data_IF_756300530563
#
_entry.id   IF_756300530563
#
_cell.length_a   1.000
_cell.length_b   1.000
_cell.length_c   1.000
_cell.angle_alpha   90.00
_cell.angle_beta   90.00
_cell.angle_gamma   90.00
#
_symmetry.space_group_name_H-M   'P 1'
#
loop_
_entity.id
_entity.type
_entity.pdbx_description
1 polymer ?
#
# COMPACT_ATOMS: atom_id res chain seq x y z
N UNK A 1 -9.28 -28.30 7.11
CA UNK A 1 -9.58 -26.65 7.59
C UNK A 1 -10.94 -26.59 7.79
N UNK A 2 -11.14 -25.57 8.82
CA UNK A 2 -12.49 -24.92 9.08
C UNK A 2 -12.08 -23.65 8.77
N UNK A 3 -13.70 -23.19 8.34
CA UNK A 3 -14.01 -21.69 7.63
C UNK A 3 -13.04 -20.60 8.44
N UNK A 4 -13.19 -20.74 9.54
CA UNK A 4 -12.53 -20.02 10.86
C UNK A 4 -11.06 -19.28 10.69
N UNK A 5 -10.14 -21.12 10.19
CA UNK A 5 -9.03 -20.86 10.15
C UNK A 5 -8.38 -20.31 8.71
N UNK A 6 -9.54 -20.34 7.59
CA UNK A 6 -9.13 -19.62 6.48
C UNK A 6 -9.63 -18.00 6.52
N UNK A 7 -10.62 -17.57 7.18
CA UNK A 7 -10.94 -16.67 7.50
C UNK A 7 -9.47 -15.93 8.14
N UNK A 8 -9.32 -16.28 9.49
CA UNK A 8 -7.98 -15.86 9.94
C UNK A 8 -6.89 -15.32 9.38
N UNK A 9 -6.79 -16.48 8.18
CA UNK A 9 -5.24 -16.28 6.93
C UNK A 9 -5.69 -15.18 6.10
N UNK A 10 -6.46 -14.76 5.94
CA UNK A 10 -6.82 -13.80 4.86
C UNK A 10 -6.84 -12.86 5.77
N UNK A 11 -7.33 -12.25 6.81
CA UNK A 11 -6.88 -11.14 8.13
C UNK A 11 -5.65 -11.04 8.12
N UNK A 12 -4.83 -12.13 8.17
CA UNK A 12 -3.50 -11.98 8.37
C UNK A 12 -2.57 -11.55 7.10
N UNK A 13 -2.95 -11.91 6.04
CA UNK A 13 -2.48 -11.61 4.78
C UNK A 13 -2.73 -10.13 4.51
N UNK A 14 -3.83 -9.58 4.95
CA UNK A 14 -3.99 -8.20 4.74
C UNK A 14 -3.48 -7.56 5.78
N UNK A 15 -3.62 -7.61 6.81
CA UNK A 15 -2.41 -7.15 7.90
C UNK A 15 -0.91 -6.70 7.53
N UNK A 16 -0.97 -7.77 7.08
CA UNK A 16 1.19 -8.07 6.62
C UNK A 16 1.28 -7.11 5.37
N UNK A 17 0.11 -6.80 4.58
CA UNK A 17 0.31 -5.81 3.49
C UNK A 17 0.15 -4.45 3.87
N UNK A 18 -0.52 -3.99 4.48
CA UNK A 18 -0.80 -2.59 5.38
C UNK A 18 0.28 -2.63 6.03
N UNK A 19 1.19 -3.38 7.09
CA UNK A 19 1.93 -3.19 7.61
C UNK A 19 3.32 -2.96 6.89
N UNK A 20 3.56 -3.50 5.67
CA UNK A 20 4.79 -3.72 5.13
C UNK A 20 4.41 -2.34 4.00
N UNK A 21 3.48 -1.82 3.91
CA UNK A 21 3.12 -0.87 2.92
C UNK A 21 3.53 0.31 3.92
N UNK A 22 2.81 0.15 4.91
CA UNK A 22 3.21 1.33 6.04
C UNK A 22 5.03 1.67 6.14
N UNK A 23 5.83 0.41 6.23
CA UNK A 23 7.46 0.63 6.80
C UNK A 23 7.97 0.82 5.37
N UNK A 24 7.53 0.55 4.14
CA UNK A 24 8.13 0.80 3.04
C UNK A 24 7.75 1.90 2.06
N UNK A 25 6.51 2.49 2.59
CA UNK A 25 6.04 3.80 1.61
C UNK A 25 4.96 4.50 2.14
N UNK A 26 4.80 4.50 3.32
CA UNK A 26 4.18 5.07 4.36
C UNK A 26 2.87 6.18 3.20
N UNK A 27 2.13 5.48 3.40
CA UNK A 27 0.93 6.22 2.42
C UNK A 27 0.90 8.10 2.38
N UNK A 28 0.53 8.20 3.53
CA UNK A 28 0.03 9.41 4.36
C UNK A 28 1.20 10.47 3.44
N UNK A 29 2.51 9.77 4.76
CA UNK A 29 3.98 10.50 4.53
C UNK A 29 3.93 10.59 2.50
N UNK A 30 4.18 9.51 1.73
CA UNK A 30 4.13 9.49 0.41
C UNK A 30 2.91 10.70 -0.44
N UNK A 31 2.04 10.26 -0.25
CA UNK A 31 0.79 11.52 -0.24
C UNK A 31 1.37 12.73 -0.26
N UNK A 32 1.37 13.08 0.92
CA UNK A 32 2.08 14.36 1.35
C UNK A 32 3.74 14.98 0.49
N UNK A 33 4.89 14.16 0.37
CA UNK A 33 5.79 13.98 -0.83
C UNK A 33 5.25 14.92 -1.81
N UNK A 34 4.19 14.14 -2.25
CA UNK A 34 3.65 14.37 -3.76
C UNK A 34 2.77 15.40 -4.00
N UNK A 35 2.14 16.04 -2.74
CA UNK A 35 1.75 17.25 -3.27
C UNK A 35 2.47 18.36 -2.44
N UNK A 36 3.38 18.43 -1.61
CA UNK A 36 4.26 19.58 -1.26
C UNK A 36 5.92 19.89 -1.97
N UNK A 37 5.85 19.31 -3.30
CA UNK A 37 6.42 19.29 -4.61
C UNK A 37 8.14 18.69 -4.06
N UNK A 38 8.26 17.81 -2.82
CA UNK A 38 9.46 17.30 -2.38
C UNK A 38 10.02 16.30 -3.46
N UNK A 39 9.16 15.70 -3.84
CA UNK A 39 9.18 14.41 -5.28
C UNK A 39 9.24 15.34 -6.48
N UNK A 40 10.77 15.08 -7.59
CA UNK A 40 10.49 14.92 -8.41
C UNK A 40 8.84 15.39 -9.61
N UNK A 41 8.74 16.06 -10.28
CA UNK A 41 7.39 15.36 -11.25
C UNK A 41 7.20 14.30 -11.24
N UNK A 42 7.59 13.57 -12.36
CA UNK A 42 8.03 12.35 -12.49
C UNK A 42 8.14 11.14 -11.22
N UNK A 43 8.55 11.55 -9.99
CA UNK A 43 8.45 10.62 -8.81
C UNK A 43 6.90 11.22 -8.36
N UNK A 44 6.75 12.34 -8.48
CA UNK A 44 5.21 12.99 -7.50
C UNK A 44 4.18 11.98 -8.26
N UNK A 45 4.45 11.97 -9.34
CA UNK A 45 3.13 10.87 -10.58
C UNK A 45 3.36 9.51 -10.16
N UNK A 46 4.25 9.19 -9.82
CA UNK A 46 4.59 7.74 -9.57
C UNK A 46 4.54 7.51 -8.12
N UNK A 47 4.70 8.26 -7.00
CA UNK A 47 3.80 8.19 -5.81
C UNK A 47 2.29 8.27 -5.96
N UNK A 48 1.93 9.26 -6.42
CA UNK A 48 0.80 9.20 -6.74
C UNK A 48 -0.09 8.49 -6.77
N UNK A 49 0.21 7.67 -8.20
CA UNK A 49 -0.25 6.40 -8.43
C UNK A 49 -0.18 5.39 -7.81
N UNK A 50 0.98 5.47 -6.52
CA UNK A 50 1.21 4.37 -5.90
C UNK A 50 0.48 4.09 -4.99
N UNK A 51 -0.56 5.32 -4.36
CA UNK A 51 -0.50 5.31 -3.21
C UNK A 51 -2.44 5.45 -3.68
N UNK A 52 -2.65 5.66 -4.56
CA UNK A 52 -4.23 5.50 -5.13
C UNK A 52 -4.29 4.03 -5.34
N UNK A 53 -3.60 2.93 -5.73
CA UNK A 53 -3.02 1.88 -6.07
C UNK A 53 -3.61 1.26 -4.41
N UNK A 54 -2.80 1.24 -3.65
CA UNK A 54 -2.80 1.09 -2.06
C UNK A 54 -4.54 1.34 -1.91
N UNK A 55 -5.32 2.41 -1.83
CA UNK A 55 -6.18 3.24 -1.39
C UNK A 55 -7.62 2.20 -2.28
N UNK A 56 -7.24 1.87 -3.70
CA UNK A 56 -8.32 0.98 -4.44
C UNK A 56 -8.18 -0.45 -3.26
N UNK A 57 -6.78 -1.18 -3.18
CA UNK A 57 -6.54 -2.58 -2.63
C UNK A 57 -7.43 -2.23 -1.38
N UNK A 58 -7.57 -1.09 -0.62
CA UNK A 58 -7.82 -1.06 0.67
C UNK A 58 -9.67 -1.08 0.48
N UNK A 59 -9.79 -0.54 0.24
CA UNK A 59 -11.38 -0.04 -0.33
C UNK A 59 -12.22 -1.40 -1.25
N UNK A 60 -11.59 -1.98 -1.63
CA UNK A 60 -11.44 -3.51 -2.30
C UNK A 60 -11.77 -4.42 -1.33
N UNK A 61 -11.09 -4.25 -0.44
CA UNK A 61 -10.70 -4.89 1.20
C UNK A 61 -12.01 -4.73 2.19
N UNK A 62 -12.22 -3.96 2.14
CA UNK A 62 -13.47 -3.31 3.17
C UNK A 62 -14.71 -3.47 2.49
N UNK A 63 -14.95 -3.22 1.38
CA UNK A 63 -16.24 -3.37 0.58
C UNK A 63 -16.59 -5.22 1.04
N UNK A 64 -15.48 -6.02 0.72
CA UNK A 64 -16.14 -7.21 0.33
C UNK A 64 -15.71 -8.21 1.71
N UNK A 65 -14.78 -7.53 2.35
CA UNK A 65 -14.79 -7.96 3.96
C UNK A 65 -16.39 -8.05 4.34
N UNK A 66 -16.71 -6.42 4.05
CA UNK A 66 -18.12 -6.77 4.71
C UNK A 66 -19.48 -8.03 4.14
N UNK A 67 -18.83 -8.40 2.50
CA UNK A 67 -19.63 -9.05 1.55
C UNK A 67 -19.17 -10.37 1.67
N UNK A 68 -18.23 -10.58 2.61
CA UNK A 68 -17.21 -12.40 3.33
C UNK A 68 -16.77 -12.93 2.40
N UNK A 69 -16.58 -12.08 1.18
CA UNK A 69 -15.63 -12.33 0.02
C UNK A 69 -14.74 -12.08 -0.09
N UNK A 70 -13.30 -11.84 0.81
CA UNK A 70 -12.27 -11.26 1.26
C UNK A 70 -11.33 -11.88 0.17
N UNK A 71 -11.41 -13.00 -1.37
CA UNK A 71 -10.65 -13.13 -1.85
C UNK A 71 -10.75 -12.30 -3.15
N UNK A 72 -11.15 -11.11 -3.17
CA UNK A 72 -11.90 -9.80 -4.60
C UNK A 72 -10.46 -9.19 -4.71
N UNK A 73 -9.72 -9.42 -3.21
CA UNK A 73 -8.20 -8.89 -3.83
C UNK A 73 -7.16 -9.91 -3.72
N UNK A 74 -6.15 -10.40 -4.86
CA UNK A 74 -5.72 -11.91 -4.74
C UNK A 74 -4.55 -11.08 -4.42
N UNK A 75 -4.10 -12.08 -3.58
CA UNK A 75 -2.50 -12.17 -2.77
C UNK A 75 -1.20 -11.31 -4.32
N UNK A 76 -1.00 -11.60 -5.39
CA UNK A 76 -0.18 -11.67 -6.34
C UNK A 76 -0.97 -10.05 -6.46
N UNK A 77 -1.84 -9.20 -6.86
CA UNK A 77 -2.56 -7.88 -7.01
C UNK A 77 -1.72 -7.20 -5.53
N UNK A 78 -1.48 -7.69 -3.93
CA UNK A 78 -1.43 -7.17 -3.05
C UNK A 78 0.66 -7.38 -3.32
N UNK A 79 1.28 -8.12 -3.65
CA UNK A 79 2.58 -8.43 -3.99
C UNK A 79 3.03 -7.63 -4.59
N UNK A 80 2.08 -7.12 -5.75
CA UNK A 80 2.49 -6.37 -6.71
C UNK A 80 3.08 -5.30 -6.67
N UNK A 81 1.64 -4.50 -5.51
CA UNK A 81 1.94 -2.82 -4.79
C UNK A 81 3.25 -2.86 -4.18
N UNK A 82 3.15 -3.80 -3.23
CA UNK A 82 4.27 -3.90 -1.83
C UNK A 82 6.04 -3.77 -3.07
N UNK A 83 5.73 -4.34 -4.08
CA UNK A 83 7.07 -4.91 -4.98
C UNK A 83 7.39 -3.48 -5.75
N UNK A 84 5.92 -2.84 -6.51
CA UNK A 84 6.24 -1.30 -6.91
C UNK A 84 6.92 -0.73 -5.49
N UNK A 85 6.17 -0.60 -4.25
CA UNK A 85 6.44 0.12 -3.37
C UNK A 85 8.15 0.16 -3.15
N UNK A 86 8.77 -0.98 -3.04
CA UNK A 86 9.81 -1.38 -2.76
C UNK A 86 10.96 -0.98 -3.55
N UNK A 87 10.70 -0.78 -4.78
CA UNK A 87 10.91 -0.20 -6.16
C UNK A 87 11.03 1.05 -6.44
N UNK A 88 9.73 2.03 -6.16
CA UNK A 88 9.48 3.34 -6.07
C UNK A 88 11.05 3.81 -4.78
N UNK A 89 10.73 3.50 -3.21
CA UNK A 89 11.69 3.57 -2.91
C UNK A 89 13.41 3.77 -3.13
N UNK A 90 13.47 2.51 -3.53
CA UNK A 90 14.55 2.38 -4.30
C UNK A 90 15.00 3.36 -5.20
N UNK A 91 14.36 3.27 -6.56
CA UNK A 91 15.05 4.35 -6.98
C UNK A 91 14.83 5.98 -6.67
N UNK A 92 13.57 6.15 -5.93
CA UNK A 92 13.86 7.27 -5.63
C UNK A 92 14.95 8.39 -5.07
N UNK A 93 15.74 7.10 -3.71
CA UNK A 93 15.62 7.43 -2.45
C UNK A 93 15.28 7.80 -1.60
N UNK A 94 13.99 7.65 -1.94
CA UNK A 94 12.54 8.48 -0.71
C UNK A 94 12.95 7.79 0.88
N UNK A 95 12.88 7.97 1.48
CA UNK A 95 13.08 7.69 3.15
C UNK A 95 11.92 8.12 3.31
N UNK A 96 11.07 7.50 4.65
CA UNK A 96 10.22 8.01 5.26
C UNK A 96 10.31 9.07 6.34
N UNK A 97 11.70 9.54 6.63
CA UNK A 97 12.41 10.59 7.52
C UNK A 97 12.36 11.88 6.52
N UNK A 98 11.84 11.81 5.27
CA UNK A 98 12.01 12.75 4.38
C UNK A 98 11.14 13.89 4.23
N UNK A 99 9.78 13.68 5.29
CA UNK A 99 8.36 14.36 5.74
C UNK A 99 8.23 14.86 6.37
N UNK A 100 9.93 15.02 7.70
CA UNK A 100 9.73 15.19 9.23
C UNK A 100 10.59 16.99 9.40
N UNK A 101 11.09 17.34 7.65
CA UNK A 101 11.63 18.94 7.58
C UNK A 101 11.21 19.85 6.37
N UNK A 102 10.04 20.75 7.33
CA UNK A 102 10.09 21.70 7.36
C UNK A 102 8.75 22.73 8.07
#
# INVERSE_FOLDING_TARGET
MSEASITQAKYERIGRFIYAFQRHADPERLRAAAATGVLPPDQAGRAAALVRRYDEALDAIQRNSLAGTLDAVSNEQLQAILADAQAFVRESGWTHEQGHDR
#
